data_IF_387709503214
#
_entry.id   IF_387709503214
#
_cell.length_a   1.000
_cell.length_b   1.000
_cell.length_c   1.000
_cell.angle_alpha   90.00
_cell.angle_beta   90.00
_cell.angle_gamma   90.00
#
_symmetry.space_group_name_H-M   'P 1'
#
loop_
_entity.id
_entity.type
_entity.pdbx_description
1 polymer ?
#
# COMPACT_ATOMS: atom_id res chain seq x y z
N UNK A 1 -22.30 -0.09 -7.08
CA UNK A 1 -22.07 -1.07 -7.92
C UNK A 1 -20.51 -1.46 -7.52
N UNK A 2 -20.14 -1.37 -6.35
CA UNK A 2 -18.59 -1.47 -4.98
C UNK A 2 -18.91 -1.60 -3.66
N UNK A 3 -19.66 -2.42 -3.50
CA UNK A 3 -20.22 -2.66 -1.88
C UNK A 3 -19.30 -3.97 -1.85
N UNK A 4 -18.33 -3.61 -1.47
CA UNK A 4 -17.38 -4.54 -1.02
C UNK A 4 -18.01 -5.43 0.48
N UNK A 5 -18.66 -6.59 -0.04
CA UNK A 5 -19.22 -6.96 1.30
C UNK A 5 -18.59 -7.83 2.10
N UNK A 6 -18.53 -8.25 3.31
CA UNK A 6 -17.83 -8.90 4.50
C UNK A 6 -17.51 -10.44 3.79
N UNK A 7 -18.51 -11.18 2.93
CA UNK A 7 -18.35 -12.40 1.94
C UNK A 7 -17.29 -11.99 1.01
N UNK A 8 -17.67 -10.81 0.49
CA UNK A 8 -16.33 -10.96 -0.68
C UNK A 8 -15.07 -10.97 -0.29
N UNK A 9 -14.52 -9.66 0.68
CA UNK A 9 -13.15 -10.09 1.64
C UNK A 9 -12.96 -11.02 2.26
N UNK A 10 -13.70 -12.15 2.69
CA UNK A 10 -13.57 -13.40 3.08
C UNK A 10 -13.17 -14.26 1.75
N UNK A 11 -13.57 -14.34 0.70
CA UNK A 11 -13.47 -15.01 -0.50
C UNK A 11 -12.34 -14.66 -1.04
N UNK A 12 -12.22 -13.69 -0.92
CA UNK A 12 -10.68 -12.72 -1.57
C UNK A 12 -9.26 -13.29 -1.09
N UNK A 13 -9.72 -12.93 0.46
CA UNK A 13 -8.43 -13.54 1.57
C UNK A 13 -8.43 -15.16 1.48
N UNK A 14 -9.63 -15.90 1.26
CA UNK A 14 -9.34 -17.37 0.88
C UNK A 14 -8.67 -17.69 0.24
N UNK A 15 -8.87 -17.08 -1.08
CA UNK A 15 -8.06 -17.28 -2.59
C UNK A 15 -6.64 -16.95 -2.32
N UNK A 16 -6.31 -15.34 -1.74
CA UNK A 16 -5.06 -15.13 -1.41
C UNK A 16 -4.29 -16.17 -0.66
N UNK A 17 -4.55 -16.66 0.45
CA UNK A 17 -4.26 -17.68 1.05
C UNK A 17 -4.14 -18.79 0.60
N UNK A 18 -4.89 -19.21 -0.81
CA UNK A 18 -5.01 -20.97 -1.11
C UNK A 18 -3.65 -20.61 -2.96
N UNK A 19 -3.56 -19.25 -2.91
CA UNK A 19 -2.55 -18.79 -4.38
C UNK A 19 -1.25 -18.95 -3.67
N UNK A 20 -1.33 -17.97 -2.48
CA UNK A 20 0.77 -17.59 -2.09
C UNK A 20 0.64 -18.79 -0.67
N UNK A 21 -0.25 -19.04 -0.53
CA UNK A 21 0.33 -19.70 1.01
C UNK A 21 0.16 -19.14 2.16
N UNK A 22 -0.74 -20.02 3.34
CA UNK A 22 -0.68 -19.06 4.60
C UNK A 22 0.60 -18.79 5.11
N UNK A 23 1.82 -19.45 4.91
CA UNK A 23 2.49 -19.09 5.09
C UNK A 23 3.90 -17.92 4.50
N UNK A 24 3.41 -17.83 3.01
CA UNK A 24 4.01 -16.51 2.30
C UNK A 24 3.39 -15.67 2.37
N UNK A 25 2.06 -15.50 2.48
CA UNK A 25 1.12 -14.37 2.28
C UNK A 25 1.64 -13.21 3.46
N UNK A 26 2.01 -13.59 4.78
CA UNK A 26 2.81 -12.56 5.66
C UNK A 26 3.98 -11.89 5.13
N UNK A 27 5.06 -12.98 4.69
CA UNK A 27 6.50 -12.60 3.77
C UNK A 27 5.98 -11.43 2.59
N UNK A 28 5.09 -11.77 2.09
CA UNK A 28 4.49 -10.83 0.72
C UNK A 28 4.00 -9.31 1.45
N UNK A 29 3.39 -9.45 2.86
CA UNK A 29 2.30 -8.25 3.00
C UNK A 29 3.25 -7.18 3.59
N UNK A 30 4.60 -8.13 4.38
CA UNK A 30 5.67 -7.20 5.17
C UNK A 30 6.78 -6.69 3.64
N UNK A 31 6.85 -7.20 2.53
CA UNK A 31 7.94 -6.97 1.54
C UNK A 31 7.23 -5.89 0.85
N UNK A 32 5.59 -6.18 1.01
CA UNK A 32 4.55 -5.04 0.41
C UNK A 32 4.55 -3.99 0.49
N UNK A 33 4.19 -3.95 1.79
CA UNK A 33 4.57 -2.80 2.91
C UNK A 33 5.98 -2.25 3.27
N UNK A 34 6.88 -2.40 2.88
CA UNK A 34 8.28 -1.71 3.09
C UNK A 34 8.34 -0.97 1.96
N UNK A 35 8.00 -1.59 0.29
CA UNK A 35 7.98 -1.01 -0.72
C UNK A 35 7.01 0.62 -0.56
N UNK A 36 5.73 0.00 -0.22
CA UNK A 36 4.87 1.09 -0.23
C UNK A 36 5.47 2.39 0.62
N UNK A 37 5.97 1.91 1.74
CA UNK A 37 6.73 3.07 2.77
C UNK A 37 7.61 3.52 2.54
N UNK A 38 8.50 2.66 1.65
CA UNK A 38 9.53 4.03 0.62
C UNK A 38 9.08 4.64 -0.28
N UNK A 39 8.16 4.21 -0.82
CA UNK A 39 8.20 5.01 -1.77
C UNK A 39 6.84 6.14 -1.11
N UNK A 40 6.24 5.77 -0.16
CA UNK A 40 5.43 7.21 0.49
C UNK A 40 6.48 8.01 0.95
N UNK A 41 7.76 7.78 1.94
CA UNK A 41 8.34 8.43 2.40
C UNK A 41 9.13 9.21 1.33
N UNK A 42 9.15 8.81 0.23
CA UNK A 42 10.35 9.30 -1.06
C UNK A 42 9.17 10.17 -1.61
N UNK A 43 7.86 10.76 -2.07
CA UNK A 43 6.80 11.27 -2.45
C UNK A 43 6.76 12.34 -1.10
N UNK A 44 6.52 12.19 0.18
CA UNK A 44 6.39 12.78 1.02
C UNK A 44 7.75 14.45 0.76
N UNK A 45 8.78 13.39 0.86
CA UNK A 45 10.13 14.32 0.76
C UNK A 45 10.26 15.43 -0.22
N UNK A 46 9.60 15.01 -1.95
CA UNK A 46 9.50 15.73 -2.72
C UNK A 46 8.46 16.42 -2.39
N UNK A 47 7.68 16.45 -2.28
CA UNK A 47 6.38 17.39 -1.98
C UNK A 47 6.73 18.37 -0.81
N UNK A 48 7.80 18.18 0.18
CA UNK A 48 8.44 18.83 1.06
C UNK A 48 9.45 19.79 0.56
N UNK A 49 10.12 18.74 -0.96
CA UNK A 49 10.87 20.06 -1.37
C UNK A 49 9.97 21.09 -2.32
N UNK A 50 8.90 20.47 -3.06
CA UNK A 50 8.22 21.38 -4.16
C UNK A 50 7.90 22.63 -3.28
N UNK A 51 6.56 22.09 -2.10
CA UNK A 51 6.80 23.18 -1.57
C UNK A 51 7.24 24.46 -0.66
N UNK A 52 8.34 23.68 -0.36
CA UNK A 52 9.66 25.06 0.12
C UNK A 52 9.62 25.70 -1.35
N UNK A 53 9.77 25.21 -2.50
CA UNK A 53 10.47 26.00 -3.58
C UNK A 53 8.94 26.74 -4.06
N UNK A 54 7.60 26.34 -3.79
CA UNK A 54 6.65 27.19 -4.60
C UNK A 54 6.32 28.34 -3.31
N UNK A 55 6.41 27.80 -1.71
CA UNK A 55 6.46 29.19 -1.27
C UNK A 55 7.47 30.07 -0.95
N UNK A 56 8.14 29.80 -2.15
CA UNK A 56 9.28 30.85 -2.07
C UNK A 56 9.53 31.82 -2.93
N UNK A 57 8.17 31.81 -3.74
CA UNK A 57 8.13 32.76 -5.21
C UNK A 57 6.65 33.44 -4.60
N UNK A 58 6.21 33.71 -3.24
CA UNK A 58 5.54 34.49 -2.72
C UNK A 58 6.07 34.91 -1.41
#
# INVERSE_FOLDING_TARGET
>A
MFGISFSELLLVGLVALLVLGPERLPGAARTAGLWIGRLKRSFNAIKQEVEREIGADE
#
